data_IF_081458489631
#
_entry.id   IF_081458489631
#
_cell.length_a   1.000
_cell.length_b   1.000
_cell.length_c   1.000
_cell.angle_alpha   90.00
_cell.angle_beta   90.00
_cell.angle_gamma   90.00
#
_symmetry.space_group_name_H-M   'P 1'
#
loop_
_entity.id
_entity.type
_entity.pdbx_description
1 polymer ?
#
# COMPACT_ATOMS: atom_id res chain seq x y z
N UNK A 1 16.99 6.47 18.46
CA UNK A 1 15.92 7.21 18.03
C UNK A 1 15.67 5.44 19.31
N UNK A 2 13.91 5.87 19.77
CA UNK A 2 13.60 4.75 20.09
C UNK A 2 13.37 3.69 18.72
N UNK A 3 12.76 2.51 18.86
CA UNK A 3 12.56 1.19 17.73
C UNK A 3 11.00 1.86 17.57
N UNK A 4 10.13 2.09 18.00
CA UNK A 4 8.91 2.79 17.99
C UNK A 4 8.47 3.85 17.23
N UNK A 5 9.56 4.56 17.56
CA UNK A 5 9.51 6.12 16.64
C UNK A 5 10.08 5.93 15.01
N UNK A 6 11.12 5.03 15.20
CA UNK A 6 11.41 4.57 13.54
C UNK A 6 10.71 4.05 13.09
N UNK A 7 10.29 2.79 13.47
CA UNK A 7 9.05 2.19 13.09
C UNK A 7 7.84 3.27 12.18
N UNK A 8 7.69 3.63 12.65
CA UNK A 8 6.54 5.19 12.66
C UNK A 8 6.69 5.88 11.41
N UNK A 9 7.99 6.49 11.47
CA UNK A 9 9.34 6.81 10.48
C UNK A 9 9.21 6.31 9.26
N UNK A 10 9.33 4.92 9.40
CA UNK A 10 9.75 3.82 8.06
C UNK A 10 8.39 3.72 7.57
N UNK A 11 7.16 3.34 8.51
CA UNK A 11 6.11 3.02 8.16
C UNK A 11 5.27 4.39 7.27
N UNK A 12 5.66 5.36 7.64
CA UNK A 12 5.08 7.23 6.60
C UNK A 12 6.30 6.87 5.54
N UNK A 13 7.18 6.51 5.21
CA UNK A 13 7.94 6.73 4.45
C UNK A 13 7.45 5.98 3.30
N UNK A 14 7.69 4.20 3.74
CA UNK A 14 7.51 3.36 2.48
C UNK A 14 6.14 3.51 2.13
N UNK A 15 4.69 4.21 3.07
CA UNK A 15 3.49 4.43 2.64
C UNK A 15 3.90 5.26 1.18
N UNK A 16 4.62 6.48 1.28
CA UNK A 16 4.75 7.36 0.52
C UNK A 16 5.25 6.71 -1.21
N UNK A 17 6.50 6.20 -0.94
CA UNK A 17 7.24 4.90 -1.42
C UNK A 17 6.45 4.55 -2.16
N UNK A 18 5.45 3.98 -2.18
CA UNK A 18 4.28 2.63 -2.51
C UNK A 18 3.24 3.81 -3.35
N UNK A 19 3.00 4.98 -2.67
CA UNK A 19 1.93 5.48 -3.36
C UNK A 19 2.46 6.27 -4.52
N UNK A 20 3.81 6.61 -4.82
CA UNK A 20 4.42 6.55 -6.16
C UNK A 20 4.07 6.25 -7.25
N UNK A 21 4.84 4.99 -7.76
CA UNK A 21 4.08 3.95 -8.56
C UNK A 21 2.41 3.26 -8.78
N UNK A 22 1.91 3.79 -7.61
CA UNK A 22 0.23 3.67 -8.03
C UNK A 22 -0.26 5.24 -8.39
N UNK A 23 0.19 6.27 -8.43
CA UNK A 23 -0.33 7.61 -9.02
C UNK A 23 0.29 7.09 -10.33
N UNK A 24 1.58 6.72 -10.85
CA UNK A 24 2.24 6.61 -12.02
C UNK A 24 1.70 6.10 -12.87
N UNK A 25 0.97 5.02 -12.34
CA UNK A 25 0.44 3.96 -13.00
C UNK A 25 -1.07 4.66 -13.20
N UNK A 26 -1.38 5.32 -12.53
CA UNK A 26 -3.19 5.49 -12.58
C UNK A 26 -2.86 6.25 -13.56
N UNK A 27 -2.03 8.11 -13.70
CA UNK A 27 -2.04 8.46 -14.58
C UNK A 27 -1.36 8.13 -15.57
N UNK A 28 -1.35 7.04 -16.36
CA UNK A 28 -0.52 6.26 -17.64
C UNK A 28 0.67 7.31 -17.69
N UNK A 29 1.43 8.27 -16.62
CA UNK A 29 2.91 8.09 -16.47
C UNK A 29 3.86 7.32 -16.71
N UNK A 30 3.91 5.86 -16.59
CA UNK A 30 4.71 4.77 -15.85
C UNK A 30 4.54 4.39 -17.23
N UNK A 31 3.38 3.54 -18.00
CA UNK A 31 2.85 2.65 -18.76
C UNK A 31 1.32 3.62 -19.35
N UNK A 32 1.45 2.51 -20.86
CA UNK A 32 0.17 3.72 -21.75
C UNK A 32 -1.46 2.82 -20.95
N UNK A 33 -1.29 2.00 -19.90
CA UNK A 33 -2.04 1.37 -19.13
C UNK A 33 -2.58 1.60 -17.91
N UNK A 34 -3.77 1.49 -17.82
CA UNK A 34 -3.82 2.14 -15.85
C UNK A 34 -4.40 0.21 -15.86
N UNK A 35 -4.50 -0.07 -14.04
CA UNK A 35 -4.89 -1.26 -13.52
C UNK A 35 -6.58 -1.57 -14.41
N UNK A 36 -7.14 -0.79 -13.88
CA UNK A 36 -8.29 -0.79 -14.83
C UNK A 36 -8.50 -1.18 -16.18
N UNK A 37 -7.42 -0.96 -17.17
CA UNK A 37 -7.45 -0.94 -18.43
C UNK A 37 -6.79 -2.48 -18.82
N UNK A 38 -5.74 -2.85 -17.87
CA UNK A 38 -5.32 -4.28 -17.99
C UNK A 38 -6.50 -5.49 -17.57
N UNK A 39 -7.17 -5.16 -16.47
CA UNK A 39 -8.17 -5.54 -15.58
C UNK A 39 -9.64 -5.78 -17.09
N UNK A 40 -9.57 -5.11 -17.77
CA UNK A 40 -10.85 -4.92 -18.61
C UNK A 40 -10.73 -5.69 -20.00
N UNK A 41 -9.15 -5.96 -20.17
CA UNK A 41 -8.48 -7.14 -21.06
C UNK A 41 -8.73 -8.65 -20.48
N UNK A 42 -8.67 -8.81 -19.86
CA UNK A 42 -8.38 -9.88 -18.86
C UNK A 42 -9.71 -10.55 -17.69
N UNK A 43 -11.22 -10.27 -18.35
CA UNK A 43 -11.92 -10.29 -17.47
C UNK A 43 -12.28 -12.03 -16.89
N UNK A 44 -12.63 -11.62 -15.70
CA UNK A 44 -12.60 -12.42 -14.66
C UNK A 44 -14.07 -12.64 -14.29
N UNK A 45 -14.98 -13.62 -13.76
CA UNK A 45 -16.47 -13.54 -13.08
C UNK A 45 -16.69 -12.60 -12.58
N UNK A 46 -15.71 -11.88 -11.65
CA UNK A 46 -15.61 -11.37 -10.48
C UNK A 46 -14.66 -10.15 -10.64
N UNK A 47 -14.83 -9.61 -11.92
CA UNK A 47 -13.92 -8.44 -12.39
C UNK A 47 -15.38 -7.11 -11.98
N UNK A 48 -14.56 -6.36 -11.33
CA UNK A 48 -15.31 -5.09 -10.82
C UNK A 48 -15.87 -4.51 -11.81
N UNK A 49 -16.82 -3.46 -12.10
CA UNK A 49 -17.20 -2.09 -12.73
C UNK A 49 -15.95 -1.13 -12.89
N UNK A 50 -15.23 -0.64 -13.49
CA UNK A 50 -14.66 0.32 -13.85
C UNK A 50 -14.57 1.89 -12.37
N UNK A 51 -15.91 2.07 -11.80
CA UNK A 51 -16.46 2.92 -11.09
C UNK A 51 -15.53 1.73 -9.84
N UNK A 52 -15.73 0.55 -9.52
CA UNK A 52 -15.33 0.17 -8.34
C UNK A 52 -13.51 0.33 -7.87
N UNK A 53 -12.97 0.86 -9.16
CA UNK A 53 -11.33 0.92 -8.88
C UNK A 53 -10.66 3.08 -7.93
N UNK A 54 -12.05 3.70 -8.18
CA UNK A 54 -12.49 4.72 -7.10
C UNK A 54 -11.75 4.01 -5.87
N UNK A 55 -11.90 3.43 -5.59
CA UNK A 55 -11.72 3.18 -3.86
C UNK A 55 -10.47 2.87 -3.42
N UNK A 56 -9.73 3.15 -4.26
CA UNK A 56 -8.28 3.10 -3.75
C UNK A 56 -8.03 4.81 -3.26
N UNK A 57 -8.42 5.48 -3.75
CA UNK A 57 -8.63 6.77 -3.32
C UNK A 57 -8.30 7.17 -1.59
N UNK A 58 -10.13 6.46 -1.45
CA UNK A 58 -9.90 6.51 0.17
C UNK A 58 -10.11 5.25 1.16
N UNK A 59 -9.06 4.52 0.65
CA UNK A 59 -7.87 3.77 0.78
C UNK A 59 -6.64 4.35 1.31
N UNK A 60 -6.34 4.88 0.35
CA UNK A 60 -4.75 5.87 0.47
C UNK A 60 -5.23 7.25 1.72
N UNK A 61 -6.41 7.80 1.63
CA UNK A 61 -6.81 8.96 2.58
C UNK A 61 -6.92 8.32 3.89
N UNK A 62 -7.11 7.06 4.07
CA UNK A 62 -7.60 6.31 5.18
C UNK A 62 -6.01 6.12 5.76
N UNK A 63 -5.44 5.15 4.58
CA UNK A 63 -3.37 5.35 5.34
C UNK A 63 -2.44 6.37 5.37
N UNK A 64 -3.02 7.24 5.18
CA UNK A 64 -2.22 8.53 5.24
C UNK A 64 -2.57 8.73 6.59
N UNK A 65 -3.99 9.02 6.68
CA UNK A 65 -4.33 9.53 8.49
C UNK A 65 -4.01 8.26 9.29
N UNK A 66 -3.51 7.21 8.98
CA UNK A 66 -3.03 6.40 9.82
C UNK A 66 -1.45 6.33 10.27
N UNK A 67 -1.17 6.70 9.23
CA UNK A 67 0.41 6.85 9.19
C UNK A 67 0.77 8.18 9.77
N UNK A 68 -0.23 9.39 9.46
CA UNK A 68 -0.06 10.90 10.44
C UNK A 68 -0.22 10.40 11.90
N UNK A 69 -1.71 9.61 12.26
CA UNK A 69 -1.69 9.38 13.60
C UNK A 69 -0.49 8.37 14.47
N UNK A 70 0.05 7.44 13.89
CA UNK A 70 0.83 6.83 14.55
C UNK A 70 2.66 7.52 14.63
N UNK A 71 2.60 7.99 13.23
CA UNK A 71 3.88 9.35 13.49
C UNK A 71 3.63 10.31 14.90
N UNK A 72 2.04 11.22 15.06
CA UNK A 72 2.09 11.78 16.40
C UNK A 72 2.45 11.26 17.52
N UNK A 73 1.99 10.22 17.38
CA UNK A 73 1.79 9.06 19.08
C UNK A 73 3.47 8.81 19.16
N UNK A 74 3.97 8.44 18.25
CA UNK A 74 5.06 8.15 18.35
C UNK A 74 6.24 9.12 18.89
N UNK A 75 5.81 10.16 18.76
CA UNK A 75 6.76 11.38 19.05
C UNK A 75 5.91 11.97 20.68
N UNK A 76 4.96 12.13 20.74
CA UNK A 76 4.55 13.03 22.01
C UNK A 76 3.36 12.11 22.91
N UNK A 77 3.33 10.60 22.47
CA UNK A 77 2.35 10.01 23.18
C UNK A 77 3.78 9.12 24.25
N UNK A 78 3.28 8.70 25.48
CA UNK A 78 3.88 7.56 26.43
C UNK A 78 4.05 6.23 25.51
N UNK A 79 5.24 5.54 25.40
CA UNK A 79 5.47 4.34 24.56
C UNK A 79 4.51 3.14 25.28
N UNK A 80 4.13 3.24 26.15
CA UNK A 80 2.76 1.96 26.48
C UNK A 80 1.68 2.72 25.80
N UNK A 81 0.96 3.60 25.02
CA UNK A 81 0.04 3.81 24.10
C UNK A 81 -0.08 3.17 23.13
N UNK A 82 -1.52 2.68 22.95
CA UNK A 82 -1.77 1.41 21.93
C UNK A 82 -1.53 1.94 20.57
N UNK A 83 -1.70 3.07 20.09
CA UNK A 83 -1.12 3.34 18.68
C UNK A 83 0.58 2.77 18.60
N UNK A 84 1.15 2.97 19.80
CA UNK A 84 2.96 2.66 19.70
C UNK A 84 3.12 1.13 19.91
N UNK A 85 2.08 0.55 20.98
CA UNK A 85 1.77 -1.11 20.65
C UNK A 85 1.82 -1.49 19.32
N UNK A 86 0.74 -1.59 18.60
CA UNK A 86 0.22 -1.35 17.49
C UNK A 86 0.97 -1.35 16.46
N UNK A 87 2.22 -0.31 16.44
CA UNK A 87 3.27 0.20 15.13
C UNK A 87 4.35 -0.93 15.42
N UNK A 88 4.70 -1.17 17.05
CA UNK A 88 5.45 -2.35 17.06
C UNK A 88 5.46 -3.64 16.45
N UNK A 89 3.93 -4.08 16.86
CA UNK A 89 3.43 -5.64 16.12
C UNK A 89 2.95 -5.32 14.52
N UNK A 90 2.65 -4.56 13.95
CA UNK A 90 2.16 -4.31 12.61
C UNK A 90 3.50 -3.60 11.77
N UNK A 91 4.51 -2.57 12.53
CA UNK A 91 5.36 -2.04 11.49
C UNK A 91 5.98 -2.46 10.28
N UNK A 92 6.39 -3.67 10.62
CA UNK A 92 7.41 -4.29 9.49
C UNK A 92 6.96 -5.13 8.63
N UNK A 93 5.57 -5.85 8.77
CA UNK A 93 4.43 -5.94 7.71
C UNK A 93 3.55 -5.26 7.25
N UNK A 94 3.66 -4.37 7.43
CA UNK A 94 3.48 -2.86 6.64
C UNK A 94 4.11 -1.92 5.68
N UNK A 95 5.49 -2.21 5.97
CA UNK A 95 6.45 -1.78 4.91
C UNK A 95 6.65 -2.74 3.93
N UNK A 96 6.66 -4.06 4.16
CA UNK A 96 6.57 -5.40 3.42
C UNK A 96 5.48 -4.87 1.95
N UNK A 97 4.07 -5.14 3.17
CA UNK A 97 2.99 -4.62 2.34
C UNK A 97 3.14 -3.84 1.37
N UNK A 98 3.23 -2.41 1.58
CA UNK A 98 3.68 -1.23 1.06
C UNK A 98 4.66 -1.50 -0.47
N UNK A 99 5.38 -2.05 -0.17
CA UNK A 99 6.83 -2.47 -1.02
C UNK A 99 6.25 -3.27 -2.09
N UNK A 100 5.35 -4.72 -1.46
CA UNK A 100 4.60 -5.50 -2.39
C UNK A 100 3.66 -4.73 -3.27
N UNK A 101 2.74 -4.35 -2.82
CA UNK A 101 1.53 -2.92 -3.53
C UNK A 101 2.09 -2.11 -4.18
N UNK A 102 3.61 -1.50 -4.16
CA UNK A 102 4.07 -0.77 -5.39
C UNK A 102 5.07 -1.13 -6.10
N UNK A 103 5.18 -2.51 -6.00
CA UNK A 103 5.81 -3.50 -7.32
C UNK A 103 4.48 -3.87 -7.56
N UNK A 104 3.47 -4.61 -7.33
CA UNK A 104 2.79 -4.94 -7.87
C UNK A 104 2.02 -4.41 -8.83
N UNK A 105 1.84 -2.62 -8.94
CA UNK A 105 0.90 -1.52 -9.85
C UNK A 105 1.88 -1.59 -10.76
N UNK A 106 3.00 -1.61 -11.08
CA UNK A 106 4.47 -1.83 -11.80
C UNK A 106 4.33 -3.41 -12.51
N UNK A 107 4.22 -4.14 -12.15
CA UNK A 107 3.62 -5.82 -12.91
C UNK A 107 2.53 -5.81 -13.49
N UNK A 108 1.44 -5.22 -12.85
CA UNK A 108 0.55 -5.23 -13.36
C UNK A 108 -0.25 -4.38 -14.34
N UNK A 109 0.13 -3.69 -14.66
CA UNK A 109 0.31 -2.52 -16.06
C UNK A 109 1.38 -3.10 -16.96
N UNK A 110 2.31 -4.04 -16.52
CA UNK A 110 3.17 -4.49 -17.92
C UNK A 110 2.49 -6.07 -18.03
N UNK A 111 1.43 -6.13 -17.39
CA UNK A 111 0.70 -8.02 -18.03
C UNK A 111 1.31 -8.75 -17.63
N UNK A 112 2.63 -8.41 -16.40
CA UNK A 112 3.55 -9.33 -15.70
C UNK A 112 2.04 -9.93 -14.67
N UNK A 113 1.40 -11.00 -15.63
CA UNK A 113 0.35 -11.99 -14.16
C UNK A 113 0.97 -12.55 -13.36
N UNK A 114 1.57 -13.60 -13.68
CA UNK A 114 2.24 -14.48 -12.57
C UNK A 114 3.08 -13.72 -11.38
N UNK A 115 3.67 -12.96 -11.97
CA UNK A 115 4.46 -11.75 -11.18
C UNK A 115 3.29 -10.92 -9.96
N UNK A 116 2.76 -10.67 -10.46
CA UNK A 116 1.91 -9.65 -9.78
C UNK A 116 0.66 -10.82 -9.07
N UNK A 117 0.41 -12.11 -9.59
CA UNK A 117 0.28 -12.97 -8.25
C UNK A 117 0.89 -13.08 -7.27
N UNK A 118 2.39 -13.25 -7.15
CA UNK A 118 3.06 -13.80 -6.29
C UNK A 118 3.19 -12.44 -5.52
N UNK A 119 3.25 -11.45 -6.00
CA UNK A 119 3.18 -10.16 -5.38
C UNK A 119 2.05 -9.97 -4.17
N UNK A 120 0.44 -10.45 -4.89
CA UNK A 120 -1.02 -10.41 -4.04
C UNK A 120 -1.07 -11.43 -3.17
N UNK A 121 -0.13 -12.99 -3.31
CA UNK A 121 0.18 -13.52 -2.04
C UNK A 121 1.11 -12.73 -0.87
N UNK A 122 2.03 -12.16 -1.10
CA UNK A 122 2.69 -11.52 -0.43
C UNK A 122 1.68 -10.02 0.76
N UNK A 123 0.97 -9.69 -0.37
CA UNK A 123 0.22 -8.62 0.47
C UNK A 123 -0.86 -9.05 0.62
N UNK A 124 -1.28 -10.53 0.38
CA UNK A 124 -2.36 -10.88 1.80
C UNK A 124 -1.56 -11.48 3.22
N UNK A 125 -0.07 -12.38 2.99
CA UNK A 125 0.57 -12.87 4.10
C UNK A 125 0.66 -11.76 5.19
N UNK A 126 0.99 -10.53 4.81
CA UNK A 126 1.31 -9.19 5.39
C UNK A 126 0.50 -8.60 6.09
N UNK A 127 -1.29 -8.93 5.47
CA UNK A 127 -1.75 -8.79 6.47
C UNK A 127 -2.75 -8.91 7.20
N UNK A 128 -2.57 -10.28 7.27
CA UNK A 128 -3.03 -11.31 8.28
C UNK A 128 -1.81 -11.38 9.48
#
# INVERSE_FOLDING_TARGET
MNKTKTLAVLNAIFFLVHLLPSQLTQLKLFNNQTIGDVSSKYPALFTPAGITFAIWGVIYVALAAFCIYHLLKAFKADLNHEANAATRRIGTFFILNNLATGAWTIAWVQEWLLTSVLLMLVQLITLI
#
